data_IF_892139921624
#
_entry.id   IF_892139921624
#
_cell.length_a   1.000
_cell.length_b   1.000
_cell.length_c   1.000
_cell.angle_alpha   90.00
_cell.angle_beta   90.00
_cell.angle_gamma   90.00
#
_symmetry.space_group_name_H-M   'P 1'
#
loop_
_entity.id
_entity.type
_entity.pdbx_description
1 polymer ?
#
# COMPACT_ATOMS: atom_id res chain seq x y z
N UNK A 1 10.90 -22.53 16.30
CA UNK A 1 9.63 -21.94 16.35
C UNK A 1 10.27 -20.48 16.90
N UNK A 2 10.26 -19.47 16.87
CA UNK A 2 10.73 -18.49 17.86
C UNK A 2 8.86 -17.68 18.17
N UNK A 3 8.26 -17.40 19.00
CA UNK A 3 7.46 -17.15 19.27
C UNK A 3 7.72 -15.57 19.58
N UNK A 4 6.94 -15.26 18.35
CA UNK A 4 6.81 -13.60 17.82
C UNK A 4 5.70 -13.10 19.17
N UNK A 5 6.83 -12.67 20.37
CA UNK A 5 6.12 -11.77 21.32
C UNK A 5 5.60 -10.56 20.47
N UNK A 6 4.43 -10.67 19.96
CA UNK A 6 3.53 -8.96 20.39
C UNK A 6 3.32 -8.82 21.74
N UNK A 7 4.46 -7.74 21.88
CA UNK A 7 4.61 -6.80 22.95
C UNK A 7 3.26 -6.01 23.13
N UNK A 8 3.10 -6.16 24.61
CA UNK A 8 1.42 -5.20 24.55
C UNK A 8 1.82 -3.77 23.98
N UNK A 9 3.00 -3.05 24.10
CA UNK A 9 3.24 -2.02 23.67
C UNK A 9 3.01 -1.64 22.17
N UNK A 10 3.56 -2.81 21.08
CA UNK A 10 3.11 -2.88 19.99
C UNK A 10 1.64 -2.69 19.97
N UNK A 11 0.84 -3.91 20.44
CA UNK A 11 -0.43 -3.93 20.51
C UNK A 11 -1.46 -2.73 20.51
N UNK A 12 -0.67 -1.71 21.82
CA UNK A 12 -1.41 -0.53 21.85
C UNK A 12 -1.12 0.36 21.00
N UNK A 13 -0.04 0.60 20.15
CA UNK A 13 0.00 1.44 19.63
C UNK A 13 -0.44 1.40 17.89
N UNK A 14 -0.55 -0.26 17.55
CA UNK A 14 -1.64 -0.62 16.40
C UNK A 14 -2.53 -0.13 16.95
N UNK A 15 -3.47 -0.18 17.63
CA UNK A 15 -4.82 0.42 18.54
C UNK A 15 -4.87 1.66 17.95
N UNK A 16 -3.82 2.33 18.69
CA UNK A 16 -3.90 3.65 18.64
C UNK A 16 -3.96 4.74 17.40
N UNK A 17 -3.16 4.04 16.18
CA UNK A 17 -2.82 3.94 14.94
C UNK A 17 -3.99 3.73 14.15
N UNK A 18 -5.14 2.56 14.56
CA UNK A 18 -6.34 2.67 14.19
C UNK A 18 -7.44 3.43 14.39
N UNK A 19 -7.16 4.14 15.91
CA UNK A 19 -7.96 5.39 16.09
C UNK A 19 -7.96 6.31 15.54
N UNK A 20 -6.55 6.88 15.39
CA UNK A 20 -6.47 8.05 14.85
C UNK A 20 -6.78 7.44 13.36
N UNK A 21 -6.04 6.63 12.62
CA UNK A 21 -6.40 6.60 11.02
C UNK A 21 -8.16 6.62 11.10
N UNK A 22 -9.25 5.87 12.02
CA UNK A 22 -10.65 6.60 12.02
C UNK A 22 -10.82 7.53 11.97
N UNK A 23 -10.45 8.33 13.16
CA UNK A 23 -10.42 9.86 12.96
C UNK A 23 -10.57 10.87 11.68
N UNK A 24 -8.91 10.27 11.27
CA UNK A 24 -8.60 10.98 9.51
C UNK A 24 -9.39 10.76 8.90
N UNK A 25 -10.05 9.39 8.66
CA UNK A 25 -10.79 8.91 7.62
C UNK A 25 -12.55 9.75 7.92
N UNK A 26 -12.73 9.76 8.82
CA UNK A 26 -14.13 10.32 9.17
C UNK A 26 -14.04 11.62 9.28
N UNK A 27 -13.05 12.58 9.42
CA UNK A 27 -12.79 14.12 9.54
C UNK A 27 -12.76 14.45 7.66
N UNK A 28 -11.73 13.39 6.38
CA UNK A 28 -12.23 13.55 5.75
C UNK A 28 -13.32 13.47 5.20
N UNK A 29 -14.04 12.32 5.56
CA UNK A 29 -15.35 12.27 4.46
C UNK A 29 -16.39 13.18 5.25
N UNK A 30 -16.36 13.85 6.21
CA UNK A 30 -17.39 14.85 6.63
C UNK A 30 -17.08 16.05 5.68
N UNK A 31 -15.60 16.36 5.06
CA UNK A 31 -15.62 17.27 4.35
C UNK A 31 -15.35 17.37 2.80
N UNK A 32 -16.03 15.88 2.78
CA UNK A 32 -15.94 15.54 1.09
C UNK A 32 -16.92 16.32 0.59
N UNK A 33 -16.28 17.02 -0.51
CA UNK A 33 -17.05 17.61 -1.59
C UNK A 33 -18.38 17.19 -2.70
N UNK A 34 -18.74 17.30 -2.90
CA UNK A 34 -19.87 16.96 -3.96
C UNK A 34 -19.24 16.21 -5.38
N UNK A 35 -19.79 15.07 -5.62
CA UNK A 35 -19.18 14.35 -7.03
C UNK A 35 -18.94 15.09 -8.13
N UNK A 36 -17.37 15.43 -8.80
CA UNK A 36 -17.34 16.51 -9.57
C UNK A 36 -16.55 17.46 -9.20
N UNK A 37 -16.37 17.74 -8.05
CA UNK A 37 -15.57 18.78 -7.35
C UNK A 37 -14.55 18.23 -7.12
N UNK A 38 -13.37 19.19 -7.14
CA UNK A 38 -11.54 18.71 -6.77
C UNK A 38 -11.96 18.34 -5.17
N UNK A 39 -11.02 17.55 -4.49
CA UNK A 39 -10.59 17.72 -3.07
C UNK A 39 -10.79 18.72 -2.27
N UNK A 40 -11.37 19.04 -1.17
CA UNK A 40 -11.28 19.98 -0.76
C UNK A 40 -10.25 20.12 0.47
N UNK A 41 -9.52 21.16 1.15
CA UNK A 41 -8.46 21.82 1.64
C UNK A 41 -8.16 20.54 2.82
N UNK A 42 -9.62 20.72 3.54
CA UNK A 42 -9.72 19.59 4.62
C UNK A 42 -9.51 17.97 4.63
N UNK A 43 -10.70 17.95 3.01
CA UNK A 43 -10.41 16.92 3.18
C UNK A 43 -8.67 15.99 2.54
N UNK A 44 -8.15 17.14 1.58
CA UNK A 44 -6.91 16.49 0.96
C UNK A 44 -5.58 16.37 2.38
N UNK A 45 -6.16 17.51 3.83
CA UNK A 45 -5.43 17.73 4.92
C UNK A 45 -5.43 15.68 5.16
N UNK A 46 -6.72 15.74 6.16
CA UNK A 46 -6.87 14.34 6.55
C UNK A 46 -6.47 13.34 6.01
N UNK A 47 -6.85 13.05 4.61
CA UNK A 47 -6.06 11.85 4.12
C UNK A 47 -4.85 12.29 3.76
N UNK A 48 -4.12 13.06 3.71
CA UNK A 48 -2.85 13.46 3.58
C UNK A 48 -2.11 12.83 5.14
N UNK A 49 -2.60 13.35 6.31
CA UNK A 49 -1.97 13.03 7.53
C UNK A 49 -2.67 11.25 7.58
N UNK A 50 -3.54 11.01 7.06
CA UNK A 50 -3.97 9.13 7.49
C UNK A 50 -2.80 8.42 6.09
N UNK A 51 -2.11 8.70 5.35
CA UNK A 51 -1.18 8.69 4.00
C UNK A 51 0.12 8.64 4.90
N UNK A 52 0.19 9.48 5.85
CA UNK A 52 0.97 10.45 6.45
C UNK A 52 1.60 9.06 7.70
N UNK A 53 0.79 8.93 8.51
CA UNK A 53 0.89 8.09 9.85
C UNK A 53 1.24 6.53 8.81
N UNK A 54 0.53 6.04 8.06
CA UNK A 54 0.52 4.48 8.01
C UNK A 54 1.98 4.61 7.37
N UNK A 55 2.25 4.86 6.47
CA UNK A 55 3.11 5.22 5.89
C UNK A 55 4.57 5.12 7.10
N UNK A 56 4.76 6.18 7.74
CA UNK A 56 6.08 6.44 8.72
C UNK A 56 6.23 5.00 9.30
N UNK A 57 4.97 4.61 10.00
CA UNK A 57 5.04 2.90 10.98
C UNK A 57 5.63 1.96 9.68
N UNK A 58 5.63 1.90 8.04
CA UNK A 58 6.09 1.08 7.57
C UNK A 58 7.42 1.10 7.37
N UNK A 59 7.99 2.25 7.45
CA UNK A 59 8.94 2.66 7.42
C UNK A 59 10.44 3.05 8.67
N UNK A 60 9.48 3.06 9.47
CA UNK A 60 10.60 3.24 10.38
C UNK A 60 10.16 1.76 11.28
N UNK A 61 9.99 0.67 10.85
CA UNK A 61 10.13 -0.59 11.27
C UNK A 61 11.51 -1.00 11.08
N UNK A 62 11.75 -1.70 12.38
CA UNK A 62 12.80 -2.73 12.04
C UNK A 62 12.51 -3.98 11.41
N UNK A 63 13.42 -4.23 10.38
CA UNK A 63 13.65 -5.22 9.29
C UNK A 63 14.61 -5.90 9.17
N UNK A 64 14.67 -7.11 9.79
CA UNK A 64 15.46 -8.39 9.93
C UNK A 64 14.65 -9.68 9.12
N UNK A 65 15.34 -10.80 8.96
CA UNK A 65 14.61 -12.18 9.11
C UNK A 65 14.13 -12.56 10.48
N UNK A 66 14.35 -12.14 11.16
CA UNK A 66 13.73 -13.03 12.65
C UNK A 66 12.73 -11.56 12.90
N UNK A 67 12.83 -10.09 12.24
CA UNK A 67 11.84 -9.42 12.87
C UNK A 67 11.23 -8.28 12.09
N UNK A 68 10.47 -8.07 11.38
CA UNK A 68 9.72 -7.32 10.48
C UNK A 68 9.23 -7.72 9.47
N UNK A 69 9.09 -9.19 9.41
CA UNK A 69 8.67 -9.53 8.44
C UNK A 69 9.71 -10.47 6.97
N UNK A 70 9.42 -12.14 7.33
CA UNK A 70 10.94 -12.40 6.69
C UNK A 70 11.41 -12.14 5.13
N UNK A 71 9.84 -12.24 4.02
CA UNK A 71 9.98 -11.66 2.87
C UNK A 71 10.60 -10.27 2.69
N UNK A 72 10.56 -9.17 3.81
CA UNK A 72 10.59 -7.85 3.78
C UNK A 72 12.17 -7.52 3.49
N UNK A 73 12.97 -8.26 4.44
CA UNK A 73 14.53 -8.23 4.47
C UNK A 73 14.99 -8.33 2.77
N UNK A 74 14.02 -10.00 2.34
CA UNK A 74 14.29 -10.04 0.80
C UNK A 74 14.13 -9.23 -0.29
N UNK A 75 13.35 -8.01 0.18
CA UNK A 75 12.68 -6.80 -0.70
C UNK A 75 14.12 -6.11 -0.81
N UNK A 76 14.52 -6.02 1.03
CA UNK A 76 15.74 -4.65 0.85
C UNK A 76 16.98 -4.99 0.17
N UNK A 77 17.21 -6.69 0.17
CA UNK A 77 18.54 -7.12 -0.67
C UNK A 77 17.98 -7.52 -1.64
N UNK A 78 16.78 -7.63 -2.33
CA UNK A 78 16.66 -7.13 -3.75
C UNK A 78 16.92 -5.53 -4.35
N UNK A 79 16.47 -4.82 -3.96
CA UNK A 79 16.32 -3.45 -3.89
C UNK A 79 17.73 -2.81 -3.42
N UNK A 80 18.61 -2.89 -3.08
CA UNK A 80 20.34 -2.75 -2.99
C UNK A 80 21.06 -3.48 -3.69
N UNK A 81 20.73 -4.33 -4.46
CA UNK A 81 21.37 -5.34 -5.25
C UNK A 81 21.02 -5.49 -7.12
N UNK A 82 20.15 -4.72 -6.91
CA UNK A 82 19.75 -5.31 -8.30
C UNK A 82 20.17 -4.45 -9.45
N UNK A 83 20.57 -3.51 -9.47
CA UNK A 83 21.90 -2.85 -10.34
C UNK A 83 23.01 -3.52 -10.71
N UNK A 84 23.78 -3.94 -9.62
CA UNK A 84 24.62 -4.71 -9.66
C UNK A 84 24.19 -6.47 -10.30
N UNK A 85 23.64 -7.13 -9.96
CA UNK A 85 23.51 -8.50 -10.11
C UNK A 85 21.55 -8.33 -11.08
N UNK A 86 21.52 -7.93 -11.86
CA UNK A 86 20.40 -7.94 -12.57
C UNK A 86 19.82 -9.43 -12.98
N UNK A 87 20.60 -10.04 -13.09
CA UNK A 87 20.41 -11.74 -13.52
C UNK A 87 19.73 -12.88 -12.30
N UNK A 88 20.48 -12.46 -11.35
CA UNK A 88 20.35 -12.95 -10.05
C UNK A 88 18.60 -12.96 -9.71
N UNK A 89 18.13 -11.99 -10.23
CA UNK A 89 16.44 -11.71 -9.95
C UNK A 89 15.09 -12.00 -11.43
N UNK A 90 15.89 -12.86 -12.30
CA UNK A 90 15.26 -12.76 -13.75
C UNK A 90 14.48 -13.96 -13.03
N UNK A 91 13.88 -14.54 -12.22
CA UNK A 91 12.62 -15.45 -11.69
C UNK A 91 11.18 -14.04 -11.28
N UNK A 92 11.78 -13.03 -10.87
CA UNK A 92 11.03 -12.24 -10.64
C UNK A 92 9.72 -11.33 -11.35
N UNK A 93 8.26 -11.27 -10.91
CA UNK A 93 7.63 -10.48 -12.01
C UNK A 93 8.61 -9.17 -12.65
N UNK A 94 8.39 -8.90 -14.28
CA UNK A 94 8.94 -8.10 -14.75
C UNK A 94 8.56 -6.45 -13.82
N UNK A 95 7.36 -6.50 -13.85
CA UNK A 95 6.98 -4.67 -13.68
C UNK A 95 7.53 -4.82 -12.25
N UNK A 96 7.64 -5.24 -11.30
CA UNK A 96 8.19 -5.06 -10.17
C UNK A 96 9.81 -5.67 -10.17
N UNK A 97 9.89 -6.07 -10.70
CA UNK A 97 12.10 -5.52 -10.61
C UNK A 97 12.07 -4.01 -11.51
N UNK A 98 11.31 -3.64 -12.53
CA UNK A 98 12.00 -2.48 -13.37
C UNK A 98 11.32 -1.10 -12.27
N UNK A 99 10.22 -1.30 -11.63
CA UNK A 99 10.31 -0.46 -10.26
C UNK A 99 10.69 -0.31 -9.50
N UNK A 100 11.72 -1.42 -8.99
CA UNK A 100 12.89 -1.36 -8.21
C UNK A 100 14.34 -0.86 -8.75
N UNK A 101 14.39 -1.50 -9.89
CA UNK A 101 15.10 -0.51 -10.51
C UNK A 101 15.08 0.66 -11.03
N UNK A 102 13.65 1.53 -11.54
CA UNK A 102 13.52 2.85 -11.44
C UNK A 102 13.68 3.61 -9.85
N UNK A 103 13.51 3.20 -8.86
CA UNK A 103 13.43 3.71 -7.51
C UNK A 103 14.95 3.55 -7.03
N UNK A 104 15.83 2.44 -7.16
CA UNK A 104 17.16 2.45 -7.20
C UNK A 104 17.81 3.40 -7.95
N UNK A 105 17.66 3.91 -9.01
CA UNK A 105 18.11 4.96 -9.69
C UNK A 105 18.51 6.21 -9.14
N UNK A 106 16.99 6.32 -8.42
CA UNK A 106 16.83 7.54 -7.33
C UNK A 106 17.17 7.85 -6.22
N UNK A 107 17.74 7.09 -5.77
CA UNK A 107 18.04 6.80 -4.13
C UNK A 107 18.71 5.60 -3.58
N UNK A 108 19.95 5.19 -2.60
CA UNK A 108 20.12 3.65 -2.34
C UNK A 108 19.82 3.75 -0.88
N UNK A 109 18.87 4.68 -0.48
CA UNK A 109 18.09 4.23 1.09
C UNK A 109 17.24 3.49 0.80
N UNK A 110 16.99 2.37 1.33
CA UNK A 110 16.04 1.79 1.10
C UNK A 110 14.66 2.26 1.99
N UNK A 111 14.74 2.75 3.01
CA UNK A 111 13.80 3.71 3.95
C UNK A 111 12.87 4.34 2.90
N UNK A 112 13.80 5.50 1.47
CA UNK A 112 12.89 6.05 1.24
C UNK A 112 12.25 5.15 -0.01
N UNK A 113 12.73 4.06 -0.45
CA UNK A 113 12.33 2.45 -0.98
C UNK A 113 10.11 2.48 -1.04
N UNK A 114 10.81 1.81 0.50
CA UNK A 114 9.88 1.86 1.79
C UNK A 114 8.72 2.84 1.54
N UNK A 115 9.14 4.16 1.54
CA UNK A 115 8.35 5.70 1.95
C UNK A 115 7.18 5.50 0.01
N UNK A 116 7.83 5.52 -0.54
CA UNK A 116 7.67 5.85 -1.88
C UNK A 116 6.29 3.95 -1.81
N UNK A 117 7.08 3.30 -1.76
CA UNK A 117 5.67 1.71 -2.08
C UNK A 117 4.59 2.44 -0.76
N UNK A 118 4.81 2.17 0.14
CA UNK A 118 3.90 2.16 1.15
C UNK A 118 3.03 3.55 0.72
N UNK A 119 3.71 4.51 0.93
CA UNK A 119 2.67 5.80 0.37
C UNK A 119 1.73 5.93 -0.59
N UNK A 120 2.32 4.74 -1.61
CA UNK A 120 1.72 4.32 -2.74
C UNK A 120 0.35 3.84 -2.64
N UNK A 121 0.41 2.38 -1.54
CA UNK A 121 -0.20 1.38 -1.05
C UNK A 121 -1.65 2.29 -0.01
N UNK A 122 -0.74 3.08 0.94
CA UNK A 122 -1.76 3.85 1.67
C UNK A 122 -2.78 5.07 0.70
N UNK A 123 -2.16 5.56 -0.11
CA UNK A 123 -3.09 6.37 -1.18
C UNK A 123 -3.96 5.69 -2.03
N UNK A 124 -3.48 4.58 -2.42
CA UNK A 124 -4.51 3.54 -3.13
C UNK A 124 -5.47 3.29 -2.47
N UNK A 125 -5.34 3.07 -1.09
CA UNK A 125 -6.63 2.79 0.36
C UNK A 125 -7.47 4.05 -0.41
N UNK A 126 -6.99 5.02 0.12
CA UNK A 126 -8.03 6.24 0.74
C UNK A 126 -8.52 6.53 -0.50
N UNK A 127 -8.11 6.46 -1.89
CA UNK A 127 -8.45 6.73 -3.03
C UNK A 127 -9.93 5.68 -3.33
N UNK A 128 -9.23 4.24 -3.27
CA UNK A 128 -10.69 3.40 -3.10
C UNK A 128 -11.64 3.92 -2.36
N UNK A 129 -11.27 3.94 -0.71
CA UNK A 129 -12.13 4.69 0.20
C UNK A 129 -12.88 5.42 -0.32
N UNK A 130 -12.18 6.85 -0.40
CA UNK A 130 -13.12 8.05 -1.27
C UNK A 130 -14.43 7.82 -2.09
N UNK A 131 -14.09 7.25 -3.16
CA UNK A 131 -14.41 6.72 -4.29
C UNK A 131 -15.73 5.53 -4.24
N UNK A 132 -15.83 4.69 -3.52
CA UNK A 132 -16.44 3.43 -3.37
C UNK A 132 -17.58 3.23 -1.81
N UNK A 133 -16.18 3.76 -0.74
CA UNK A 133 -17.48 3.92 0.72
C UNK A 133 -18.35 4.88 0.98
N UNK A 134 -19.62 5.03 2.00
CA UNK A 134 -20.40 5.84 2.75
C UNK A 134 -19.34 7.01 3.20
N UNK A 135 -20.20 7.77 3.64
CA UNK A 135 -19.92 8.69 4.79
C UNK A 135 -19.11 8.66 5.99
N UNK A 136 -20.05 7.29 6.36
CA UNK A 136 -19.67 7.12 7.90
C UNK A 136 -18.85 5.79 7.93
N UNK A 137 -17.40 5.27 8.00
CA UNK A 137 -16.61 4.69 7.83
C UNK A 137 -15.16 4.55 8.42
N UNK A 138 -15.37 5.38 9.31
CA UNK A 138 -13.93 5.48 10.49
C UNK A 138 -13.64 3.94 10.92
N UNK A 139 -14.34 2.90 10.93
CA UNK A 139 -13.96 1.87 11.13
C UNK A 139 -12.83 0.92 10.10
N UNK A 140 -13.27 1.48 8.68
CA UNK A 140 -11.89 0.56 7.97
C UNK A 140 -10.56 0.77 8.52
N UNK A 141 -9.87 1.57 9.05
CA UNK A 141 -8.70 1.49 9.31
C UNK A 141 -8.11 0.65 9.82
N UNK A 142 -9.08 -0.07 11.03
CA UNK A 142 -9.09 -0.88 11.55
C UNK A 142 -8.91 -2.54 10.77
N UNK A 143 -9.79 -2.04 9.77
CA UNK A 143 -9.50 -4.08 9.19
C UNK A 143 -8.84 -3.62 7.94
N UNK A 144 -8.15 -2.74 7.80
CA UNK A 144 -6.64 -2.22 7.15
C UNK A 144 -5.72 -3.00 7.97
N UNK A 145 -5.89 -2.23 9.41
CA UNK A 145 -4.26 -2.68 10.31
C UNK A 145 -4.64 -3.98 10.87
N UNK A 146 -5.61 -4.89 10.89
CA UNK A 146 -5.79 -6.50 10.84
C UNK A 146 -5.29 -7.26 10.14
N UNK A 147 -5.60 -6.87 8.97
CA UNK A 147 -5.17 -8.14 7.87
C UNK A 147 -4.09 -7.41 6.86
N UNK A 148 -4.76 -6.56 5.83
CA UNK A 148 -3.84 -5.84 4.43
C UNK A 148 -2.80 -5.33 5.21
N UNK A 149 -2.65 -4.19 5.77
CA UNK A 149 -1.68 -2.90 6.31
C UNK A 149 -0.71 -4.00 6.78
N UNK A 150 -0.75 -4.94 7.37
CA UNK A 150 -0.05 -6.07 9.18
C UNK A 150 1.06 -6.87 7.45
N UNK A 151 -0.07 -7.67 6.93
CA UNK A 151 0.38 -8.33 5.35
C UNK A 151 1.21 -7.96 4.68
N UNK A 152 1.15 -6.68 4.27
CA UNK A 152 1.91 -5.88 3.30
C UNK A 152 3.50 -5.55 4.07
N UNK A 153 3.76 -5.86 5.15
CA UNK A 153 4.91 -5.53 6.09
C UNK A 153 5.58 -7.10 5.25
N UNK A 154 4.73 -8.33 4.96
CA UNK A 154 5.80 -9.51 4.77
C UNK A 154 5.68 -9.40 2.66
N UNK A 155 4.30 -9.15 2.78
CA UNK A 155 3.94 -9.44 1.27
C UNK A 155 3.64 -7.92 0.25
N UNK A 156 4.89 -7.12 0.11
CA UNK A 156 5.06 -6.20 -0.45
C UNK A 156 4.44 -6.15 -1.78
N UNK A 157 4.94 -7.08 -2.79
CA UNK A 157 4.14 -7.60 -4.29
C UNK A 157 3.00 -7.62 -4.58
N UNK A 158 2.33 -8.56 -3.79
CA UNK A 158 1.00 -8.61 -3.60
C UNK A 158 0.52 -7.28 -2.99
N UNK A 159 0.93 -6.63 -1.98
CA UNK A 159 0.48 -5.57 -1.78
C UNK A 159 0.27 -4.45 -2.35
N UNK A 160 1.33 -4.37 -3.42
CA UNK A 160 1.62 -3.24 -4.72
C UNK A 160 0.20 -3.86 -5.81
N UNK A 161 0.10 -4.90 -5.99
CA UNK A 161 -0.64 -5.44 -6.73
C UNK A 161 -2.24 -4.74 -6.08
N UNK A 162 -1.99 -5.54 -5.06
CA UNK A 162 -3.42 -4.94 -4.33
C UNK A 162 -4.21 -3.21 -5.17
N UNK A 163 -3.01 -2.84 -4.57
CA UNK A 163 -2.75 -1.18 -5.39
C UNK A 163 -3.34 -0.55 -5.73
N UNK A 164 -2.26 -1.79 -7.19
CA UNK A 164 -2.80 -1.14 -8.42
C UNK A 164 -4.43 -1.68 -9.10
N UNK A 165 -4.63 -2.64 -8.69
CA UNK A 165 -5.79 -3.47 -8.97
C UNK A 165 -7.22 -2.30 -8.08
N UNK A 166 -6.99 -1.60 -6.94
CA UNK A 166 -7.77 -1.18 -6.44
C UNK A 166 -7.67 0.72 -7.45
N UNK A 167 -6.65 1.08 -8.01
CA UNK A 167 -6.96 2.28 -8.35
C UNK A 167 -7.30 1.72 -9.59
N UNK A 168 -7.51 0.98 -10.53
CA UNK A 168 -7.93 0.36 -11.35
C UNK A 168 -9.11 0.47 -11.70
N UNK A 169 -9.82 -0.15 -10.38
CA UNK A 169 -11.43 -0.09 -10.30
C UNK A 169 -11.75 1.20 -10.06
N UNK A 170 -11.28 1.90 -9.32
CA UNK A 170 -11.20 3.70 -9.30
C UNK A 170 -11.71 4.71 -10.82
N UNK A 171 -10.58 3.83 -11.25
CA UNK A 171 -10.98 4.38 -13.09
C UNK A 171 -11.93 3.93 -13.94
N UNK A 172 -11.92 2.63 -13.65
CA UNK A 172 -13.61 2.21 -14.34
C UNK A 172 -14.60 2.56 -13.88
N UNK A 173 -14.99 2.76 -12.37
CA UNK A 173 -16.06 3.86 -12.03
C UNK A 173 -15.96 5.36 -12.33
N UNK A 174 -14.73 5.69 -12.59
CA UNK A 174 -14.61 6.70 -13.52
C UNK A 174 -15.07 6.78 -15.00
N UNK A 175 -15.36 5.64 -15.44
CA UNK A 175 -15.53 5.53 -16.64
C UNK A 175 -14.24 5.71 -17.78
N UNK A 176 -13.00 5.88 -17.23
CA UNK A 176 -11.84 5.75 -17.97
C UNK A 176 -11.29 4.20 -18.06
N UNK A 177 -12.31 3.25 -18.49
CA UNK A 177 -11.78 2.15 -18.97
C UNK A 177 -10.92 1.70 -19.68
N UNK A 178 -10.33 2.32 -20.60
CA UNK A 178 -8.70 2.40 -20.95
C UNK A 178 -7.42 2.19 -19.91
N UNK A 179 -7.69 2.94 -18.90
CA UNK A 179 -6.72 3.36 -17.93
C UNK A 179 -6.80 2.18 -16.81
N UNK A 180 -8.56 1.91 -16.60
CA UNK A 180 -8.12 0.95 -15.78
C UNK A 180 -8.05 -0.10 -16.21
N UNK A 181 -8.23 -1.16 -17.53
CA UNK A 181 -7.71 -2.03 -18.20
C UNK A 181 -5.96 -1.84 -17.85
N UNK A 182 -5.33 -1.03 -18.31
CA UNK A 182 -3.92 -1.36 -18.28
C UNK A 182 -3.31 -1.49 -16.69
N UNK A 183 -4.07 -0.55 -16.06
CA UNK A 183 -3.76 -0.97 -14.60
C UNK A 183 -3.86 -2.29 -13.79
N UNK A 184 -5.03 -2.86 -14.49
CA UNK A 184 -5.64 -4.31 -14.06
C UNK A 184 -4.29 -5.29 -14.48
N UNK A 185 -3.70 -5.20 -15.95
CA UNK A 185 -3.32 -5.96 -16.39
C UNK A 185 -1.66 -5.81 -15.59
N UNK A 186 -1.50 -4.29 -15.40
CA UNK A 186 0.03 -3.90 -14.64
C UNK A 186 0.46 -5.12 -13.33
N UNK A 187 -1.55 -5.07 -12.93
CA UNK A 187 -1.18 -6.40 -11.31
C UNK A 187 -0.35 -7.17 -11.61
N UNK A 188 -0.76 -8.02 -12.87
CA UNK A 188 -0.30 -9.32 -13.34
C UNK A 188 1.31 -9.12 -13.16
N UNK A 189 1.91 -8.30 -13.77
CA UNK A 189 3.63 -8.58 -13.75
C UNK A 189 3.88 -7.53 -12.60
N UNK A 190 3.35 -7.19 -12.01
CA UNK A 190 3.54 -7.04 -10.39
C UNK A 190 3.76 -8.64 -9.73
N UNK A 191 2.74 -8.76 -9.42
CA UNK A 191 2.65 -10.60 -8.75
C UNK A 191 1.77 -11.04 -9.28
N UNK A 192 1.95 -12.39 -10.24
CA UNK A 192 1.09 -13.25 -10.95
C UNK A 192 0.09 -13.89 -10.54
N UNK A 193 -0.26 -14.08 -9.13
CA UNK A 193 -1.16 -14.64 -8.57
C UNK A 193 -2.14 -13.35 -8.65
N UNK A 194 -2.20 -12.25 -8.71
CA UNK A 194 -3.32 -11.48 -9.17
C UNK A 194 -4.45 -11.45 -10.02
N UNK A 195 -3.65 -12.65 -10.76
CA UNK A 195 -5.20 -12.97 -11.58
C UNK A 195 -6.45 -13.61 -10.57
N UNK A 196 -5.94 -13.73 -9.35
CA UNK A 196 -7.35 -13.98 -8.72
C UNK A 196 -8.33 -13.01 -8.46
N UNK A 197 -8.01 -12.23 -8.56
CA UNK A 197 -8.71 -10.87 -8.46
C UNK A 197 -9.44 -10.50 -9.80
N UNK A 198 -9.41 -11.10 -11.19
CA UNK A 198 -10.30 -11.28 -11.86
C UNK A 198 -11.93 -11.52 -11.63
N UNK A 199 -12.28 -12.10 -11.09
CA UNK A 199 -13.78 -12.55 -10.77
C UNK A 199 -14.13 -11.39 -9.95
N UNK A 200 -13.41 -10.61 -9.43
CA UNK A 200 -14.40 -9.96 -8.22
C UNK A 200 -14.28 -8.51 -9.59
N UNK A 201 -14.28 -8.37 -10.85
CA UNK A 201 -14.57 -7.34 -12.06
C UNK A 201 -15.85 -7.45 -13.05
N UNK A 202 -16.48 -8.91 -12.34
CA UNK A 202 -17.79 -9.24 -12.90
C UNK A 202 -19.18 -9.28 -11.76
#
# INVERSE_FOLDING_TARGET
MSSVYFDNFTLILYIMIGIIGGVCIKLANSNKTVAGTGLSGKELQFYGLFILIFTSFAVVRQVSYEVGGTDAQRYIELFETVLKYPGRFADQEQLFLYLNIGVRYLTDDYHIYFLLVYGFIAFAYCYFIRTFCPKDVSYIPFLLLIWPYLKSFNTIRSSLAIAFFLIGLVMLKKKRTWLSVILIIATFFIHRMSLLYIPFLI
#
